data_IF_520842791016
#
_entry.id   IF_520842791016
#
_cell.length_a   1.000
_cell.length_b   1.000
_cell.length_c   1.000
_cell.angle_alpha   90.00
_cell.angle_beta   90.00
_cell.angle_gamma   90.00
#
_symmetry.space_group_name_H-M   'P 1'
#
loop_
_entity.id
_entity.type
_entity.pdbx_description
1 polymer ?
#
# COMPACT_ATOMS: atom_id res chain seq x y z
N UNK A 1 -51.49 -46.77 -33.51
CA UNK A 1 -51.60 -46.33 -32.44
C UNK A 1 -52.99 -46.23 -32.90
N UNK A 2 -54.10 -45.54 -31.43
CA UNK A 2 -55.06 -45.25 -31.62
C UNK A 2 -55.39 -44.16 -31.99
N UNK A 3 -56.46 -43.25 -32.50
CA UNK A 3 -56.58 -41.62 -32.55
C UNK A 3 -56.06 -40.98 -31.36
N UNK A 4 -56.96 -41.78 -30.37
CA UNK A 4 -56.85 -41.27 -28.49
C UNK A 4 -55.52 -41.42 -28.18
N UNK A 5 -54.89 -42.31 -28.25
CA UNK A 5 -53.35 -42.33 -27.92
C UNK A 5 -52.44 -40.87 -28.61
N UNK A 6 -52.62 -41.19 -30.02
CA UNK A 6 -52.02 -39.77 -30.50
C UNK A 6 -52.30 -38.59 -29.85
N UNK A 7 -53.77 -38.40 -29.79
CA UNK A 7 -53.90 -37.06 -29.16
C UNK A 7 -53.38 -37.05 -27.53
N UNK A 8 -53.65 -37.83 -27.11
CA UNK A 8 -52.64 -38.02 -25.65
C UNK A 8 -51.12 -37.80 -25.70
N UNK A 9 -50.44 -37.59 -26.79
CA UNK A 9 -49.05 -37.48 -26.98
C UNK A 9 -48.97 -36.33 -27.30
N UNK A 10 -50.04 -35.58 -28.45
CA UNK A 10 -49.57 -34.11 -29.01
C UNK A 10 -50.15 -32.92 -28.12
N UNK A 11 -50.81 -33.75 -26.96
CA UNK A 11 -51.58 -32.76 -25.99
C UNK A 11 -49.84 -32.52 -24.87
N UNK A 12 -49.00 -33.38 -24.33
CA UNK A 12 -47.99 -33.76 -23.56
C UNK A 12 -47.05 -32.52 -24.14
N UNK A 13 -46.90 -33.04 -25.59
CA UNK A 13 -45.91 -32.26 -26.18
C UNK A 13 -45.78 -30.81 -26.12
N UNK A 14 -47.39 -30.28 -26.25
CA UNK A 14 -47.93 -28.97 -26.02
C UNK A 14 -47.36 -28.57 -24.88
N UNK A 15 -47.75 -29.10 -23.61
CA UNK A 15 -47.54 -28.68 -22.91
C UNK A 15 -46.28 -28.56 -21.99
N UNK A 16 -45.31 -29.58 -22.56
CA UNK A 16 -43.90 -29.14 -22.21
C UNK A 16 -42.99 -28.14 -23.55
N UNK A 17 -43.78 -28.10 -24.59
CA UNK A 17 -43.24 -27.11 -25.44
C UNK A 17 -43.51 -25.71 -24.69
N UNK A 18 -45.23 -25.27 -24.17
CA UNK A 18 -45.13 -24.16 -23.72
C UNK A 18 -44.34 -24.58 -22.29
N UNK A 19 -44.03 -25.29 -21.37
CA UNK A 19 -43.09 -24.88 -20.18
C UNK A 19 -41.90 -24.56 -20.41
N UNK A 20 -40.81 -25.38 -21.65
CA UNK A 20 -39.77 -25.18 -22.45
C UNK A 20 -39.84 -23.95 -22.60
N UNK A 21 -40.49 -23.10 -23.67
CA UNK A 21 -41.13 -22.06 -24.02
C UNK A 21 -40.92 -20.77 -22.73
N UNK A 22 -41.58 -20.84 -21.65
CA UNK A 22 -41.64 -20.20 -20.32
C UNK A 22 -40.43 -20.75 -19.59
N UNK A 23 -39.62 -21.21 -19.57
CA UNK A 23 -38.56 -21.45 -18.82
C UNK A 23 -36.90 -20.74 -19.66
N UNK A 24 -37.19 -20.71 -20.86
CA UNK A 24 -36.36 -20.14 -21.48
C UNK A 24 -36.53 -18.79 -21.53
N UNK A 25 -38.40 -18.38 -21.83
CA UNK A 25 -38.56 -16.84 -21.61
C UNK A 25 -38.13 -16.22 -20.43
N UNK A 26 -37.94 -17.09 -18.74
CA UNK A 26 -37.26 -16.88 -17.85
C UNK A 26 -36.10 -16.41 -17.80
N UNK A 27 -35.36 -17.37 -18.64
CA UNK A 27 -34.18 -17.74 -18.81
C UNK A 27 -33.55 -16.37 -19.79
N UNK A 28 -33.82 -15.62 -20.42
CA UNK A 28 -34.30 -14.69 -21.15
C UNK A 28 -35.23 -13.48 -20.88
N UNK A 29 -35.34 -13.34 -19.85
CA UNK A 29 -35.41 -12.29 -19.02
C UNK A 29 -33.63 -11.15 -18.96
N UNK A 30 -33.66 -11.19 -20.33
CA UNK A 30 -32.36 -10.52 -20.77
C UNK A 30 -32.45 -9.45 -20.02
N UNK A 31 -31.76 -9.18 -19.08
CA UNK A 31 -31.42 -7.94 -18.57
C UNK A 31 -30.97 -7.12 -20.03
N UNK A 32 -31.59 -6.32 -20.42
CA UNK A 32 -31.22 -5.36 -21.89
C UNK A 32 -29.79 -5.29 -21.70
N UNK A 33 -28.87 -4.79 -21.74
CA UNK A 33 -27.13 -4.56 -21.99
C UNK A 33 -27.92 -2.80 -22.09
N UNK A 34 -27.87 -2.58 -21.05
CA UNK A 34 -28.19 -0.63 -20.85
C UNK A 34 -27.25 -0.13 -20.30
N UNK A 35 -26.48 0.72 -21.75
CA UNK A 35 -25.11 1.14 -21.10
C UNK A 35 -25.81 2.11 -20.51
N UNK A 36 -25.49 2.23 -19.42
CA UNK A 36 -26.01 3.64 -18.56
C UNK A 36 -25.17 4.97 -18.21
N UNK A 37 -25.10 5.65 -19.41
CA UNK A 37 -24.11 6.79 -19.10
C UNK A 37 -24.14 7.65 -17.85
N UNK A 38 -24.50 6.91 -16.73
CA UNK A 38 -24.95 7.89 -15.50
C UNK A 38 -23.94 7.86 -14.77
N UNK A 39 -23.78 9.00 -13.92
CA UNK A 39 -23.05 8.96 -13.16
C UNK A 39 -23.57 7.80 -11.44
N UNK A 40 -22.10 7.55 -11.54
CA UNK A 40 -22.07 6.39 -10.19
C UNK A 40 -22.40 6.67 -9.14
N UNK A 41 -22.25 8.40 -8.56
CA UNK A 41 -22.32 9.32 -7.43
C UNK A 41 -22.88 10.32 -7.72
N UNK A 42 -24.45 10.50 -8.10
CA UNK A 42 -24.78 11.55 -8.72
C UNK A 42 -24.53 13.14 -7.62
N UNK A 43 -24.54 12.84 -6.37
CA UNK A 43 -24.54 13.90 -5.46
C UNK A 43 -23.15 14.41 -5.09
N UNK A 44 -22.48 13.46 -5.10
CA UNK A 44 -20.59 13.82 -5.27
C UNK A 44 -20.51 14.95 -6.04
N UNK A 45 -20.84 14.74 -7.39
CA UNK A 45 -20.58 15.61 -8.40
C UNK A 45 -20.76 17.50 -8.02
N UNK A 46 -22.27 17.04 -7.26
CA UNK A 46 -22.61 18.65 -6.61
C UNK A 46 -22.35 18.98 -5.68
N UNK A 47 -22.09 18.20 -4.53
CA UNK A 47 -21.36 18.22 -3.42
C UNK A 47 -19.93 18.26 -3.22
N UNK A 48 -18.70 18.08 -4.27
CA UNK A 48 -17.69 17.66 -3.84
C UNK A 48 -16.96 18.73 -2.78
N UNK A 49 -17.17 20.06 -2.78
CA UNK A 49 -16.28 21.09 -2.18
C UNK A 49 -17.13 20.77 -0.96
N UNK A 50 -18.00 20.49 -0.39
CA UNK A 50 -18.58 20.01 1.57
C UNK A 50 -18.09 18.90 1.61
N UNK A 51 -17.13 18.06 0.75
CA UNK A 51 -16.58 16.46 1.50
C UNK A 51 -15.99 17.23 2.80
N UNK A 52 -15.82 16.20 3.79
CA UNK A 52 -15.01 16.75 4.75
C UNK A 52 -14.39 15.44 5.53
N UNK A 53 -14.81 14.04 4.86
CA UNK A 53 -14.03 12.86 5.45
C UNK A 53 -14.39 12.04 4.03
N UNK A 54 -13.29 11.06 4.18
CA UNK A 54 -13.42 9.86 3.50
C UNK A 54 -12.66 8.95 4.13
N UNK A 55 -13.18 7.21 4.29
CA UNK A 55 -12.57 6.42 4.42
C UNK A 55 -12.43 5.30 3.77
N UNK A 56 -11.64 4.47 3.51
CA UNK A 56 -11.58 3.16 2.67
C UNK A 56 -10.78 2.51 3.99
N UNK A 57 -12.06 1.32 4.11
CA UNK A 57 -11.79 -0.15 4.98
C UNK A 57 -11.42 -1.38 3.86
N UNK A 58 -10.56 -2.00 4.19
CA UNK A 58 -10.27 -3.39 3.56
C UNK A 58 -10.39 -4.78 5.20
N UNK A 59 -10.39 -5.80 4.91
CA UNK A 59 -10.45 -6.63 6.04
C UNK A 59 -9.53 -6.73 7.02
N UNK A 60 -8.41 -5.47 6.97
CA UNK A 60 -7.50 -5.64 8.07
C UNK A 60 -7.32 -4.22 8.72
N UNK A 61 -7.68 -3.48 7.74
CA UNK A 61 -7.09 -1.36 8.28
C UNK A 61 -8.59 -1.16 7.83
N UNK A 62 -7.91 0.67 8.37
CA UNK A 62 -9.47 1.94 7.47
C UNK A 62 -7.78 2.89 7.86
N UNK A 63 -7.76 3.48 6.69
CA UNK A 63 -7.54 4.59 6.60
C UNK A 63 -8.50 5.49 5.95
N UNK A 64 -8.56 6.81 7.31
CA UNK A 64 -9.37 8.12 7.23
C UNK A 64 -8.41 9.30 6.89
N UNK A 65 -9.07 9.86 6.45
CA UNK A 65 -8.45 11.26 5.73
C UNK A 65 -9.71 12.44 5.90
N UNK A 66 -9.35 13.48 6.51
CA UNK A 66 -10.41 13.90 7.48
C UNK A 66 -10.08 15.72 7.30
N UNK A 67 -10.84 16.80 6.66
CA UNK A 67 -10.57 17.95 6.61
C UNK A 67 -10.29 19.01 7.84
N UNK A 68 -9.88 19.33 7.80
CA UNK A 68 -9.39 20.11 9.18
C UNK A 68 -8.72 21.61 8.68
N UNK A 69 -10.03 22.55 8.87
CA UNK A 69 -9.42 24.15 8.08
C UNK A 69 -9.62 23.85 6.73
N UNK A 70 -8.74 24.27 5.78
CA UNK A 70 -8.33 23.96 4.39
C UNK A 70 -7.13 22.98 3.75
N UNK A 71 -6.92 22.05 4.72
CA UNK A 71 -5.99 21.12 4.90
C UNK A 71 -6.90 19.46 5.42
N UNK A 72 -6.34 19.06 4.52
CA UNK A 72 -6.79 17.26 4.70
C UNK A 72 -5.68 16.59 5.90
N UNK A 73 -6.14 15.60 6.90
CA UNK A 73 -5.16 15.42 7.57
C UNK A 73 -5.22 14.17 7.67
N UNK A 74 -4.96 13.11 8.30
CA UNK A 74 -5.15 11.60 8.68
C UNK A 74 -5.21 11.70 10.58
N UNK A 75 -6.27 11.34 10.78
CA UNK A 75 -6.80 11.87 12.37
C UNK A 75 -6.29 10.85 13.50
N UNK A 76 -5.68 9.45 12.88
CA UNK A 76 -5.46 8.36 13.34
C UNK A 76 -3.53 8.25 13.18
N UNK A 77 -3.30 9.52 12.85
CA UNK A 77 -1.61 9.45 12.56
C UNK A 77 -1.29 11.12 13.52
N UNK A 78 -2.05 11.68 14.39
CA UNK A 78 -1.94 12.72 15.10
C UNK A 78 -1.91 13.68 14.31
N UNK A 79 -3.05 13.88 13.53
CA UNK A 79 -3.27 14.69 12.73
C UNK A 79 -2.48 15.00 11.25
N UNK A 80 -1.62 13.89 10.75
CA UNK A 80 -0.27 14.14 9.85
C UNK A 80 -0.80 14.87 8.39
N UNK A 81 -0.44 15.89 8.06
CA UNK A 81 -1.24 16.04 6.55
C UNK A 81 -0.73 15.15 5.53
N UNK A 82 -2.23 15.08 5.01
CA UNK A 82 -2.27 14.01 3.86
C UNK A 82 -2.12 15.22 2.62
N UNK A 83 -1.90 14.93 1.55
CA UNK A 83 -1.87 15.41 0.25
C UNK A 83 -2.79 16.14 -0.56
N UNK A 84 -3.41 17.30 -0.20
CA UNK A 84 -4.45 17.94 -0.64
C UNK A 84 -4.21 17.39 -2.33
N UNK A 85 -3.65 17.43 -2.49
CA UNK A 85 -3.61 16.86 -4.28
C UNK A 85 -4.10 15.38 -4.54
N UNK A 86 -3.61 14.51 -3.79
CA UNK A 86 -3.91 13.42 -3.86
C UNK A 86 -5.20 13.10 -3.45
N UNK A 87 -6.04 14.31 -2.30
CA UNK A 87 -7.07 13.87 -2.06
C UNK A 87 -8.22 14.45 -2.73
N UNK A 88 -7.75 15.95 -3.86
CA UNK A 88 -8.38 16.03 -4.90
C UNK A 88 -9.00 15.17 -5.80
N UNK A 89 -7.87 14.82 -6.48
CA UNK A 89 -7.50 13.97 -7.80
C UNK A 89 -8.61 12.43 -7.23
N UNK A 90 -8.65 12.07 -6.29
CA UNK A 90 -9.48 10.71 -5.97
C UNK A 90 -10.81 11.27 -6.03
N UNK A 91 -11.16 12.14 -5.30
CA UNK A 91 -12.36 13.01 -5.38
C UNK A 91 -13.01 13.86 -6.85
N UNK A 92 -12.18 14.02 -7.60
CA UNK A 92 -12.40 14.19 -9.13
C UNK A 92 -12.87 12.78 -9.70
N UNK A 93 -11.93 11.66 -9.59
CA UNK A 93 -12.04 10.60 -10.48
C UNK A 93 -13.12 10.09 -9.85
N UNK A 94 -13.17 10.31 -8.71
CA UNK A 94 -14.58 9.32 -7.92
C UNK A 94 -16.40 10.04 -8.73
N UNK A 95 -16.45 10.99 -8.62
CA UNK A 95 -17.31 12.26 -9.19
C UNK A 95 -17.34 11.93 -10.59
N UNK A 96 -16.04 11.74 -11.27
CA UNK A 96 -16.35 11.10 -12.78
C UNK A 96 -16.64 9.27 -12.73
N UNK A 97 -16.68 8.72 -12.19
CA UNK A 97 -17.21 7.64 -11.85
C UNK A 97 -18.68 7.24 -12.77
N UNK A 98 -18.54 6.76 -13.87
CA UNK A 98 -19.83 6.16 -14.48
C UNK A 98 -20.21 4.78 -14.50
N UNK A 99 -21.65 4.67 -14.02
CA UNK A 99 -22.15 3.06 -14.15
C UNK A 99 -21.88 2.64 -15.54
N UNK A 100 -21.51 1.80 -15.91
CA UNK A 100 -21.49 0.90 -17.74
C UNK A 100 -22.50 0.10 -17.80
N UNK A 101 -22.56 -1.43 -16.73
CA UNK A 101 -23.27 -2.11 -17.09
C UNK A 101 -23.65 -2.52 -15.71
N UNK A 102 -25.23 -3.26 -15.77
CA UNK A 102 -25.55 -4.28 -14.22
C UNK A 102 -24.74 -5.01 -14.32
N UNK A 103 -25.31 -5.53 -12.80
CA UNK A 103 -24.06 -7.09 -12.80
C UNK A 103 -25.33 -7.88 -11.96
N UNK A 104 -24.37 -9.24 -11.12
CA UNK A 104 -24.95 -9.75 -10.75
C UNK A 104 -26.12 -8.95 -9.31
N UNK A 105 -27.28 -9.29 -8.52
CA UNK A 105 -27.58 -9.42 -7.57
C UNK A 105 -27.86 -10.35 -6.86
N UNK A 106 -26.97 -11.60 -6.94
CA UNK A 106 -26.88 -12.80 -6.57
C UNK A 106 -25.66 -12.40 -5.22
N UNK A 107 -26.17 -12.57 -3.92
CA UNK A 107 -25.15 -12.43 -2.85
C UNK A 107 -23.88 -13.65 -3.13
N UNK A 108 -24.09 -14.74 -3.95
CA UNK A 108 -23.23 -16.25 -3.67
C UNK A 108 -22.20 -15.75 -4.78
N UNK A 109 -22.34 -14.60 -5.36
CA UNK A 109 -21.82 -14.46 -6.86
C UNK A 109 -20.43 -12.83 -6.64
N UNK A 110 -20.92 -12.44 -5.47
CA UNK A 110 -20.30 -10.93 -4.96
C UNK A 110 -18.73 -11.08 -4.92
N UNK A 111 -18.69 -12.20 -4.60
CA UNK A 111 -17.40 -13.08 -3.59
C UNK A 111 -16.38 -12.71 -5.40
N UNK A 112 -16.51 -13.28 -6.40
CA UNK A 112 -16.44 -13.33 -7.69
C UNK A 112 -15.72 -12.06 -8.35
N UNK A 113 -16.85 -10.64 -7.81
CA UNK A 113 -16.40 -9.22 -8.13
C UNK A 113 -15.22 -8.26 -7.14
N UNK A 114 -15.55 -8.98 -5.85
CA UNK A 114 -14.80 -8.75 -4.75
C UNK A 114 -16.01 -7.71 -4.01
N UNK A 115 -17.22 -7.77 -4.33
CA UNK A 115 -17.71 -6.36 -3.96
C UNK A 115 -18.80 -7.27 -2.78
N UNK A 116 -17.99 -8.35 -1.81
CA UNK A 116 -18.99 -8.96 -0.79
C UNK A 116 -18.52 -7.87 -0.01
N UNK A 117 -19.60 -8.13 1.45
CA UNK A 117 -19.71 -7.09 2.41
C UNK A 117 -18.35 -7.85 3.42
N UNK A 118 -17.36 -7.08 4.35
CA UNK A 118 -16.74 -7.07 4.73
C UNK A 118 -16.78 -7.84 5.97
N UNK A 119 -16.99 -9.36 5.98
CA UNK A 119 -16.94 -9.71 7.49
C UNK A 119 -15.98 -11.13 7.85
N UNK A 120 -15.35 -11.26 6.91
CA UNK A 120 -14.20 -12.43 7.00
C UNK A 120 -12.83 -11.73 6.63
N UNK A 121 -12.13 -12.51 7.06
CA UNK A 121 -10.56 -11.74 7.20
C UNK A 121 -9.94 -12.41 5.70
N UNK A 122 -10.78 -13.05 4.63
CA UNK A 122 -9.98 -13.12 3.87
C UNK A 122 -10.90 -12.25 2.39
N UNK A 123 -11.81 -11.46 2.68
CA UNK A 123 -12.98 -10.57 1.84
C UNK A 123 -11.43 -9.78 1.50
N UNK A 124 -12.20 -9.82 0.06
CA UNK A 124 -11.11 -8.88 -0.91
C UNK A 124 -11.95 -7.59 -1.26
N UNK A 125 -13.39 -7.38 -1.06
CA UNK A 125 -14.05 -5.88 -1.08
C UNK A 125 -12.74 -5.13 -0.68
N UNK A 126 -13.49 -3.84 -0.52
CA UNK A 126 -12.67 -2.61 -0.01
C UNK A 126 -14.17 -1.58 0.08
N UNK A 127 -14.53 -0.77 1.57
CA UNK A 127 -15.52 -0.09 1.69
C UNK A 127 -15.01 1.13 1.55
N UNK A 128 -15.86 2.00 0.66
CA UNK A 128 -15.71 3.41 0.26
C UNK A 128 -16.73 4.36 0.97
N UNK A 129 -16.29 5.21 2.26
CA UNK A 129 -16.98 5.67 2.59
C UNK A 129 -16.74 7.58 2.52
N UNK A 130 -17.71 8.26 2.01
CA UNK A 130 -17.71 9.77 2.04
C UNK A 130 -18.45 10.56 2.59
N UNK A 131 -18.03 11.44 3.10
CA UNK A 131 -19.55 11.98 4.26
C UNK A 131 -19.18 13.78 3.74
N UNK A 132 -20.16 14.87 3.82
CA UNK A 132 -20.17 16.18 3.82
C UNK A 132 -20.18 16.87 5.01
N UNK A 133 -19.95 18.01 5.17
CA UNK A 133 -19.73 18.79 6.03
C UNK A 133 -20.83 18.59 7.32
N UNK A 134 -22.31 18.09 7.03
CA UNK A 134 -22.82 18.17 7.71
C UNK A 134 -22.78 16.74 8.67
N UNK A 135 -22.24 15.78 7.90
CA UNK A 135 -21.81 14.19 8.56
C UNK A 135 -22.35 13.48 7.34
N UNK A 136 -23.57 14.10 6.67
CA UNK A 136 -24.01 12.81 5.70
C UNK A 136 -23.23 11.87 4.97
N UNK A 137 -23.93 10.48 4.76
CA UNK A 137 -22.88 9.48 3.54
C UNK A 137 -23.28 10.23 2.19
N UNK A 138 -22.29 10.95 1.37
CA UNK A 138 -22.45 11.13 -0.13
C UNK A 138 -21.97 9.77 -0.61
N UNK A 139 -21.73 8.74 0.17
CA UNK A 139 -20.81 7.81 -0.67
C UNK A 139 -20.61 6.51 0.29
N UNK A 140 -21.10 5.36 0.31
CA UNK A 140 -20.78 4.19 1.27
C UNK A 140 -21.30 2.82 -0.03
N UNK A 141 -20.08 2.19 -0.45
CA UNK A 141 -20.27 1.25 -0.74
C UNK A 141 -18.92 0.52 -0.87
N UNK A 142 -18.85 -0.77 -1.32
CA UNK A 142 -17.70 -1.99 -1.73
C UNK A 142 -17.22 -1.88 -3.54
N UNK A 143 -16.25 -1.39 -2.98
CA UNK A 143 -15.16 -1.45 -4.38
C UNK A 143 -15.04 -3.25 -4.55
N UNK A 144 -14.83 -3.57 -5.56
CA UNK A 144 -14.42 -4.92 -6.06
C UNK A 144 -12.70 -4.57 -6.80
N UNK A 145 -12.74 -5.45 -7.81
CA UNK A 145 -11.64 -5.92 -8.50
C UNK A 145 -11.73 -4.56 -10.03
N UNK A 146 -10.93 -4.85 -10.19
CA UNK A 146 -10.50 -4.16 -11.94
C UNK A 146 -11.00 -5.25 -12.32
N UNK A 147 -11.79 -4.54 -13.65
CA UNK A 147 -11.49 -5.25 -15.44
C UNK A 147 -10.89 -4.92 -16.20
N UNK A 148 -10.48 -5.48 -17.03
CA UNK A 148 -9.06 -4.58 -17.91
C UNK A 148 -10.01 -5.26 -19.04
N UNK A 149 -10.60 -6.34 -19.63
CA UNK A 149 -11.54 -6.93 -20.58
C UNK A 149 -12.42 -6.42 -20.63
N UNK A 150 -12.86 -4.73 -21.13
CA UNK A 150 -13.69 -4.04 -21.70
C UNK A 150 -13.80 -3.55 -22.89
N UNK A 151 -14.56 -4.07 -23.91
CA UNK A 151 -14.66 -3.64 -25.20
C UNK A 151 -15.02 -1.85 -25.30
N UNK A 152 -14.40 -1.59 -25.99
CA UNK A 152 -14.55 0.33 -26.55
C UNK A 152 -13.10 0.87 -25.99
N UNK A 153 -13.16 2.30 -26.37
CA UNK A 153 -12.36 3.42 -25.92
C UNK A 153 -12.53 3.54 -24.32
N UNK A 154 -12.35 2.35 -23.57
CA UNK A 154 -12.21 2.94 -21.96
C UNK A 154 -11.22 1.85 -21.20
N UNK A 155 -9.78 2.49 -20.82
CA UNK A 155 -8.70 0.89 -20.85
C UNK A 155 -8.87 0.26 -19.55
N UNK A 156 -9.89 0.71 -19.09
CA UNK A 156 -10.29 -0.01 -17.96
C UNK A 156 -11.88 0.05 -16.96
N UNK A 157 -12.00 -0.27 -16.33
CA UNK A 157 -13.70 -0.14 -14.67
C UNK A 157 -13.20 -0.79 -14.16
N UNK A 158 -14.36 -0.98 -13.14
CA UNK A 158 -13.87 -1.33 -11.69
C UNK A 158 -15.30 -1.96 -10.98
N UNK A 159 -15.46 -3.21 -10.33
CA UNK A 159 -16.53 -3.26 -9.90
C UNK A 159 -17.62 -2.58 -8.32
N UNK A 160 -18.63 -2.18 -8.79
CA UNK A 160 -18.73 -1.50 -7.46
C UNK A 160 -20.26 -1.82 -7.14
N UNK A 161 -20.55 -2.14 -5.93
CA UNK A 161 -21.89 -2.41 -5.08
C UNK A 161 -22.04 -1.14 -4.04
N UNK A 162 -23.32 -0.57 -4.02
CA UNK A 162 -24.07 0.38 -2.84
C UNK A 162 -24.24 -0.69 -1.66
N UNK A 163 -24.02 0.04 -0.73
CA UNK A 163 -23.83 -0.60 0.74
C UNK A 163 -25.56 -0.91 0.78
N UNK A 164 -25.91 -2.14 1.32
CA UNK A 164 -27.39 -2.76 1.50
C UNK A 164 -28.43 -2.61 0.54
N UNK A 165 -27.46 -2.53 -0.54
CA UNK A 165 -27.80 -2.91 -2.02
C UNK A 165 -27.31 -4.31 -2.57
N UNK A 166 -28.27 -5.24 -2.67
CA UNK A 166 -27.65 -6.71 -3.65
C UNK A 166 -27.13 -5.96 -4.95
N UNK A 167 -27.18 -5.26 -5.70
CA UNK A 167 -27.37 -4.96 -6.71
C UNK A 167 -25.65 -4.75 -7.03
N UNK A 168 -25.15 -4.93 -7.81
CA UNK A 168 -23.60 -5.00 -8.39
C UNK A 168 -23.51 -4.51 -9.91
N UNK A 169 -22.56 -3.61 -10.02
CA UNK A 169 -22.37 -2.70 -11.22
C UNK A 169 -21.02 -2.89 -11.73
N UNK A 170 -20.84 -2.89 -12.77
CA UNK A 170 -19.68 -2.39 -13.54
C UNK A 170 -19.40 -1.06 -14.15
N UNK A 171 -18.61 -0.04 -13.61
CA UNK A 171 -18.14 1.20 -14.09
C UNK A 171 -17.06 1.47 -15.19
N UNK A 172 -17.19 2.38 -15.66
CA UNK A 172 -16.51 2.69 -16.30
C UNK A 172 -15.31 4.04 -15.93
N UNK A 173 -14.35 3.86 -16.46
CA UNK A 173 -13.15 4.64 -16.03
C UNK A 173 -12.29 3.86 -15.08
N UNK A 174 -10.94 5.13 -14.99
CA UNK A 174 -9.95 4.44 -13.88
C UNK A 174 -9.97 4.74 -13.03
N UNK A 175 -10.22 4.12 -11.86
CA UNK A 175 -10.27 4.34 -10.77
C UNK A 175 -9.34 3.61 -9.54
N UNK A 176 -8.46 4.28 -9.24
CA UNK A 176 -7.57 3.22 -8.05
C UNK A 176 -8.50 3.70 -6.93
N UNK A 177 -7.74 2.87 -5.47
CA UNK A 177 -8.55 3.11 -4.43
C UNK A 177 -7.75 3.09 -3.71
N UNK A 178 -6.90 4.14 -3.24
CA UNK A 178 -5.69 4.07 -1.78
C UNK A 178 -5.88 3.55 -0.70
N UNK A 179 -5.34 2.57 -0.71
CA UNK A 179 -5.48 1.63 0.93
C UNK A 179 -4.69 1.34 2.17
N UNK A 180 -3.46 2.58 1.54
CA UNK A 180 -2.07 2.48 2.84
C UNK A 180 -2.07 4.04 2.64
N UNK A 181 -1.23 4.34 3.97
CA UNK A 181 -1.02 5.45 4.94
C UNK A 181 -0.15 5.81 3.67
N UNK A 182 0.88 5.51 2.85
CA UNK A 182 1.63 6.27 2.14
C UNK A 182 1.31 7.30 0.85
N UNK A 183 -0.19 6.30 0.68
CA UNK A 183 -0.39 6.52 -0.57
C UNK A 183 -1.19 8.12 -0.93
N UNK A 184 -1.86 8.61 0.37
CA UNK A 184 -2.47 9.38 1.01
C UNK A 184 -1.44 10.76 1.63
N UNK A 185 -0.39 10.63 1.90
CA UNK A 185 0.80 11.74 1.76
C UNK A 185 1.63 11.90 0.94
N UNK A 186 2.03 12.35 0.98
CA UNK A 186 4.40 12.49 0.51
C UNK A 186 4.78 11.72 1.53
N UNK A 187 5.60 10.63 0.90
CA UNK A 187 5.65 9.71 1.88
C UNK A 187 7.35 9.66 1.59
N UNK A 188 8.46 10.20 0.70
CA UNK A 188 9.80 10.29 1.70
C UNK A 188 9.97 11.31 2.26
N UNK A 189 11.00 11.10 3.33
CA UNK A 189 10.68 12.04 4.84
C UNK A 189 12.33 12.27 4.65
N UNK A 190 13.07 11.40 3.85
CA UNK A 190 14.80 11.61 4.37
C UNK A 190 15.32 11.32 2.95
N UNK A 191 16.07 12.27 2.35
CA UNK A 191 16.90 11.67 1.19
C UNK A 191 18.48 12.32 1.46
N UNK A 192 19.76 10.99 1.97
CA UNK A 192 20.85 11.25 2.17
C UNK A 192 21.08 10.53 0.74
N UNK A 193 21.63 11.23 0.08
CA UNK A 193 22.75 10.67 -1.19
C UNK A 193 23.49 9.26 -1.24
N UNK A 194 23.29 8.29 -1.07
CA UNK A 194 23.81 6.87 -1.98
C UNK A 194 25.63 6.91 -1.39
N UNK A 195 25.88 8.29 -2.61
CA UNK A 195 27.03 8.21 -3.21
C UNK A 195 27.80 9.19 -1.91
N UNK A 196 27.54 9.44 -1.09
CA UNK A 196 28.06 10.49 0.07
C UNK A 196 28.51 9.39 1.45
N UNK A 197 27.88 8.63 1.28
CA UNK A 197 27.98 7.42 2.37
C UNK A 197 29.07 6.74 1.96
N UNK A 198 30.16 7.23 3.41
CA UNK A 198 31.53 6.66 3.55
C UNK A 198 31.67 5.60 4.28
N UNK A 199 30.86 4.95 5.10
CA UNK A 199 30.68 3.87 6.26
C UNK A 199 29.55 3.67 6.39
N UNK A 200 29.37 2.33 6.71
CA UNK A 200 28.00 1.99 7.27
C UNK A 200 28.11 0.86 8.35
N UNK A 201 28.03 1.14 9.47
CA UNK A 201 28.18 0.23 11.06
C UNK A 201 26.63 -0.31 10.97
N UNK A 202 26.31 -1.83 10.94
CA UNK A 202 25.56 -2.76 11.68
C UNK A 202 25.64 -3.03 12.99
N UNK A 203 25.33 -3.15 14.10
CA UNK A 203 24.95 -3.58 15.25
C UNK A 203 24.09 -4.12 16.04
N UNK A 204 24.11 -5.29 15.86
CA UNK A 204 23.26 -6.44 16.33
C UNK A 204 22.65 -6.76 18.11
N UNK A 205 21.95 -6.60 18.68
CA UNK A 205 21.66 -7.11 20.13
C UNK A 205 22.37 -7.92 20.71
N UNK A 206 22.98 -9.19 19.37
CA UNK A 206 23.61 -10.23 20.46
C UNK A 206 25.04 -9.85 20.29
N UNK A 207 25.52 -8.42 20.11
CA UNK A 207 26.66 -8.22 19.74
C UNK A 207 27.71 -8.07 19.05
N UNK A 208 26.93 -9.41 17.56
CA UNK A 208 27.50 -8.93 16.35
C UNK A 208 27.34 -7.77 15.37
N UNK A 209 27.92 -7.16 14.66
CA UNK A 209 28.68 -6.01 13.98
C UNK A 209 28.94 -6.17 12.82
N UNK A 210 28.64 -5.66 11.64
CA UNK A 210 29.46 -5.47 10.30
C UNK A 210 29.56 -4.04 10.19
N UNK A 211 30.58 -3.96 9.83
CA UNK A 211 30.85 -2.64 9.41
C UNK A 211 31.62 -2.35 7.66
N UNK A 212 31.24 -1.93 7.04
CA UNK A 212 31.31 -1.62 5.38
C UNK A 212 32.03 -0.61 5.45
N UNK A 213 33.08 -0.06 4.30
CA UNK A 213 33.40 1.04 3.98
C UNK A 213 33.44 1.11 2.05
N UNK A 214 33.80 2.40 2.21
CA UNK A 214 33.29 2.53 0.52
C UNK A 214 35.47 2.80 0.17
N UNK A 215 34.97 1.86 -1.01
CA UNK A 215 36.22 1.40 -1.13
C UNK A 215 37.47 2.43 -2.16
N UNK A 216 36.58 3.21 -2.70
CA UNK A 216 37.10 4.97 -3.73
C UNK A 216 35.63 5.69 -3.62
N UNK A 217 36.19 7.42 -2.92
CA UNK A 217 35.08 8.33 -3.29
C UNK A 217 34.46 8.42 -4.02
N UNK A 218 35.04 8.07 -5.62
CA UNK A 218 34.30 7.98 -6.78
C UNK A 218 33.15 6.40 -7.45
N UNK A 219 33.76 5.33 -6.56
CA UNK A 219 32.59 4.10 -6.79
C UNK A 219 31.46 3.96 -6.04
N UNK A 220 30.75 2.73 -6.39
CA UNK A 220 29.80 2.52 -5.91
C UNK A 220 30.29 1.44 -4.93
N UNK A 221 31.25 1.33 -4.80
CA UNK A 221 31.80 -0.87 -3.97
C UNK A 221 32.68 -0.19 -2.66
N UNK A 222 31.79 -1.18 -1.61
CA UNK A 222 32.31 -1.04 -0.46
C UNK A 222 33.20 -2.54 -0.12
N UNK A 223 33.62 -2.65 0.64
CA UNK A 223 34.39 -3.53 1.42
C UNK A 223 34.18 -3.86 2.60
N UNK A 224 33.96 -5.21 3.21
CA UNK A 224 33.63 -5.30 4.44
C UNK A 224 34.80 -5.21 5.36
N UNK A 225 34.94 -4.93 6.28
CA UNK A 225 35.65 -4.91 7.38
C UNK A 225 35.83 -6.31 8.26
N UNK A 226 36.79 -6.44 9.03
CA UNK A 226 37.30 -7.66 10.04
C UNK A 226 36.12 -8.92 9.62
N UNK A 227 36.28 -9.04 7.89
CA UNK A 227 36.04 -10.59 7.24
C UNK A 227 37.04 -11.51 8.11
N UNK A 228 36.17 -12.78 8.68
CA UNK A 228 36.83 -13.90 9.21
C UNK A 228 37.53 -14.54 8.49
N UNK A 229 38.92 -14.71 8.46
CA UNK A 229 40.18 -15.79 8.24
C UNK A 229 39.43 -16.88 7.33
N UNK A 230 39.40 -16.71 6.17
CA UNK A 230 39.24 -18.19 4.89
C UNK A 230 37.87 -18.23 4.84
N UNK A 231 37.29 -16.88 5.19
CA UNK A 231 35.91 -16.44 4.52
C UNK A 231 36.04 -15.42 3.50
N UNK A 232 35.17 -15.59 2.51
CA UNK A 232 35.09 -14.46 1.76
C UNK A 232 33.74 -13.87 1.34
N UNK A 233 33.10 -12.67 0.91
CA UNK A 233 31.88 -11.99 0.50
C UNK A 233 31.44 -13.22 -0.51
N UNK A 234 29.91 -13.28 -0.59
CA UNK A 234 29.55 -14.50 -0.96
C UNK A 234 28.95 -13.16 -2.17
N UNK A 235 28.55 -12.07 -2.60
CA UNK A 235 28.08 -11.15 -3.09
C UNK A 235 27.92 -10.07 -2.55
N UNK A 236 28.90 -9.41 -3.54
CA UNK A 236 29.34 -7.98 -3.29
C UNK A 236 28.24 -6.87 -2.94
N UNK A 237 27.12 -7.18 -3.70
CA UNK A 237 25.86 -6.38 -4.18
C UNK A 237 25.44 -6.48 -2.91
N UNK A 238 25.32 -7.31 -2.05
CA UNK A 238 24.49 -7.29 -0.46
C UNK A 238 25.17 -6.34 0.61
N UNK A 239 26.59 -5.16 0.24
CA UNK A 239 27.44 -4.48 0.95
C UNK A 239 27.21 -3.53 0.23
N UNK A 240 27.03 -3.60 -0.81
CA UNK A 240 27.38 -2.08 -1.82
C UNK A 240 25.86 -1.44 -1.71
N UNK A 241 24.51 -2.21 -1.41
CA UNK A 241 23.35 -1.64 -1.12
C UNK A 241 23.06 -1.28 0.18
N UNK A 242 23.91 -1.25 1.29
CA UNK A 242 23.88 -0.93 2.62
C UNK A 242 23.72 0.72 2.33
N UNK A 243 24.39 1.57 1.38
CA UNK A 243 24.49 3.11 1.50
C UNK A 243 23.09 3.05 0.72
N UNK A 244 22.25 2.89 0.24
CA UNK A 244 21.15 3.46 0.08
C UNK A 244 19.52 2.97 0.99
N UNK A 245 20.36 2.93 2.13
CA UNK A 245 19.04 2.75 3.30
C UNK A 245 18.41 3.68 3.86
N UNK A 246 18.92 4.99 3.30
CA UNK A 246 19.06 6.41 3.96
C UNK A 246 18.68 7.12 2.15
N UNK A 247 18.96 6.53 1.28
CA UNK A 247 18.66 7.07 -0.09
C UNK A 247 16.78 7.37 -0.11
N UNK A 248 16.61 8.56 -0.69
CA UNK A 248 15.11 8.58 -0.95
C UNK A 248 14.35 7.79 0.11
N UNK A 249 14.09 7.65 1.34
CA UNK A 249 13.83 6.58 1.91
C UNK A 249 11.73 7.09 2.37
N UNK A 250 11.21 6.48 1.71
CA UNK A 250 9.40 6.43 2.25
C UNK A 250 9.26 5.76 3.48
N UNK A 251 7.86 6.39 4.11
CA UNK A 251 7.45 5.69 4.83
C UNK A 251 6.20 4.74 4.17
N UNK A 252 6.07 3.66 5.48
CA UNK A 252 5.02 3.14 4.25
C UNK A 252 3.72 3.61 5.68
N UNK A 253 4.00 3.24 6.85
CA UNK A 253 2.97 4.06 7.89
C UNK A 253 4.47 4.64 9.40
N UNK A 254 3.60 5.84 9.69
CA UNK A 254 4.43 6.06 10.92
C UNK A 254 3.48 6.42 12.16
N UNK A 255 4.38 6.44 13.40
CA UNK A 255 3.51 6.71 14.91
C UNK A 255 4.30 7.98 15.15
N UNK A 256 3.45 8.42 16.19
CA UNK A 256 4.37 9.22 17.14
C UNK A 256 5.35 8.85 18.50
N UNK A 257 6.44 9.09 18.41
CA UNK A 257 7.76 8.77 19.13
C UNK A 257 6.83 8.07 21.12
N UNK A 258 7.44 6.81 20.66
CA UNK A 258 6.75 6.33 22.06
C UNK A 258 5.53 5.73 22.10
N UNK A 259 4.76 5.07 20.83
CA UNK A 259 3.87 4.49 20.51
C UNK A 259 3.78 3.47 19.80
N UNK A 260 5.49 3.36 19.77
CA UNK A 260 5.82 1.76 19.01
C UNK A 260 6.81 1.71 19.97
N UNK A 261 7.20 -0.01 20.69
CA UNK A 261 7.81 -0.58 21.10
C UNK A 261 9.39 -0.94 20.41
N UNK A 262 10.54 -0.48 21.03
CA UNK A 262 11.73 -0.99 20.40
C UNK A 262 11.88 -1.90 21.55
N UNK A 263 11.80 -3.37 21.08
CA UNK A 263 12.46 -4.28 21.85
C UNK A 263 14.17 -4.29 22.13
N UNK A 264 14.51 -3.98 23.42
CA UNK A 264 15.99 -3.86 23.55
C UNK A 264 16.47 -4.82 23.08
N UNK A 265 16.11 -6.36 23.08
CA UNK A 265 16.57 -7.63 22.37
C UNK A 265 16.35 -8.03 21.11
N UNK A 266 15.59 -7.32 20.12
CA UNK A 266 15.37 -7.09 18.89
C UNK A 266 15.97 -5.95 17.87
N UNK A 267 16.29 -4.92 18.78
CA UNK A 267 16.53 -3.85 18.03
C UNK A 267 18.20 -3.57 17.72
N UNK A 268 18.35 -3.32 16.48
CA UNK A 268 19.30 -2.89 15.49
C UNK A 268 19.36 -1.97 15.40
N UNK A 269 21.02 -1.60 15.46
CA UNK A 269 21.55 -0.32 15.35
C UNK A 269 22.69 -0.16 14.13
N UNK A 270 22.18 0.94 13.64
CA UNK A 270 22.95 1.09 12.19
C UNK A 270 23.29 2.55 12.12
N UNK A 271 24.54 2.97 12.14
CA UNK A 271 25.29 4.22 11.51
C UNK A 271 25.50 4.15 10.32
N UNK A 272 25.18 5.36 9.48
CA UNK A 272 25.67 5.19 8.36
C UNK A 272 26.49 7.01 8.34
N UNK A 273 27.59 6.97 7.32
CA UNK A 273 28.50 8.06 8.37
C UNK A 273 29.10 8.86 6.34
N UNK A 274 28.79 9.72 6.33
CA UNK A 274 29.16 10.11 4.75
C UNK A 274 30.59 11.14 4.52
N UNK A 275 31.34 11.71 3.76
CA UNK A 275 32.40 11.68 3.64
C UNK A 275 32.90 13.46 3.69
N UNK A 276 32.00 14.13 4.13
CA UNK A 276 31.72 15.30 4.63
C UNK A 276 31.51 15.41 6.20
N UNK A 277 31.02 14.07 6.70
CA UNK A 277 30.91 13.89 8.26
C UNK A 277 29.34 14.20 8.99
N UNK A 278 28.42 14.14 7.92
CA UNK A 278 26.95 13.91 8.36
C UNK A 278 26.72 12.28 8.86
N UNK A 279 26.42 12.80 9.77
CA UNK A 279 26.43 10.91 10.66
C UNK A 279 24.53 10.92 10.34
N UNK A 280 24.44 9.87 10.21
CA UNK A 280 22.68 9.32 10.40
C UNK A 280 22.53 7.50 11.51
N UNK A 281 22.12 7.79 12.43
CA UNK A 281 21.81 6.63 13.02
C UNK A 281 20.08 6.52 12.58
N UNK A 282 20.16 5.14 12.88
CA UNK A 282 18.99 4.25 12.87
C UNK A 282 18.99 3.61 14.14
N UNK A 283 17.83 3.16 14.23
CA UNK A 283 17.10 1.99 15.54
C UNK A 283 15.92 1.16 15.02
N UNK A 284 16.38 -0.28 14.50
CA UNK A 284 15.26 -0.92 13.76
C UNK A 284 14.94 -2.14 14.30
N UNK A 285 13.70 -2.41 14.07
CA UNK A 285 13.50 -3.68 14.76
C UNK A 285 12.17 -4.45 13.42
N UNK A 286 12.13 -5.37 13.35
CA UNK A 286 11.02 -6.57 12.65
C UNK A 286 9.87 -7.09 13.54
N UNK A 287 8.79 -6.60 13.43
CA UNK A 287 7.59 -7.28 14.24
C UNK A 287 7.73 -8.95 14.74
N UNK A 288 7.32 -9.94 14.99
CA UNK A 288 7.55 -11.09 15.56
C UNK A 288 7.33 -11.95 13.98
N UNK A 289 6.44 -11.49 12.95
CA UNK A 289 5.89 -12.42 12.01
C UNK A 289 7.04 -11.50 10.32
N UNK A 290 7.99 -11.07 10.72
CA UNK A 290 8.90 -9.98 9.74
C UNK A 290 8.16 -9.31 8.48
N UNK A 291 7.23 -8.68 9.15
CA UNK A 291 5.55 -8.09 8.58
C UNK A 291 5.44 -6.53 8.48
N UNK A 292 6.25 -6.03 9.59
CA UNK A 292 6.13 -4.87 9.93
C UNK A 292 8.05 -4.27 10.29
N UNK A 293 8.17 -3.29 9.57
CA UNK A 293 9.40 -2.88 9.71
C UNK A 293 9.54 -1.58 10.49
N UNK A 294 9.99 -1.31 11.72
CA UNK A 294 9.74 -0.02 12.26
C UNK A 294 11.19 0.12 12.45
N UNK A 295 11.53 1.32 12.44
CA UNK A 295 12.85 2.18 11.88
C UNK A 295 12.37 3.84 12.73
N UNK A 296 13.15 4.25 13.67
CA UNK A 296 13.62 5.95 13.85
C UNK A 296 14.74 6.33 13.59
N UNK A 297 15.15 7.41 13.61
CA UNK A 297 16.18 8.01 12.72
C UNK A 297 16.54 9.85 13.87
N UNK A 298 17.77 9.79 13.90
CA UNK A 298 18.61 10.90 14.18
C UNK A 298 19.68 11.32 13.22
N UNK A 299 20.10 12.54 13.00
CA UNK A 299 21.06 12.93 12.47
C UNK A 299 22.04 14.14 12.91
N UNK A 300 23.77 14.20 12.92
CA UNK A 300 24.34 14.98 13.52
C UNK A 300 25.47 14.99 13.15
N UNK A 301 26.13 16.44 12.92
CA UNK A 301 27.55 16.27 12.46
C UNK A 301 28.56 15.73 13.34
N UNK A 302 29.68 15.04 12.59
CA UNK A 302 30.99 14.22 13.44
C UNK A 302 31.50 15.40 13.92
N UNK A 303 32.09 15.34 15.05
CA UNK A 303 33.24 16.15 15.42
C UNK A 303 34.15 16.35 13.87
N UNK A 304 34.93 15.78 13.17
CA UNK A 304 35.92 15.94 12.20
C UNK A 304 35.14 15.89 11.21
N UNK A 305 33.74 16.71 11.07
CA UNK A 305 32.94 17.01 9.96
C UNK A 305 34.14 18.16 9.25
N UNK A 306 34.25 18.12 8.03
CA UNK A 306 34.61 18.70 7.06
C UNK A 306 34.30 20.66 6.79
N UNK A 307 32.92 20.43 6.80
CA UNK A 307 32.11 22.12 7.13
C UNK A 307 31.01 21.87 8.34
N UNK A 308 31.39 21.49 9.55
CA UNK A 308 30.72 21.33 10.66
C UNK A 308 29.49 21.89 10.59
N UNK A 309 29.96 23.51 10.22
CA UNK A 309 28.20 24.31 10.85
C UNK A 309 27.75 23.98 9.23
N UNK A 310 27.76 23.74 8.01
CA UNK A 310 26.67 23.18 7.24
C UNK A 310 26.29 22.15 7.52
N UNK A 311 26.78 21.11 7.89
CA UNK A 311 26.41 19.57 8.20
C UNK A 311 25.75 19.66 9.20
N UNK A 312 26.31 20.72 10.45
CA UNK A 312 24.69 20.70 11.39
C UNK A 312 23.65 21.03 10.92
N UNK A 313 24.16 22.09 10.16
CA UNK A 313 22.15 22.63 9.76
C UNK A 313 22.13 21.70 8.24
N UNK A 314 22.07 21.02 8.05
CA UNK A 314 22.02 19.51 7.33
C UNK A 314 21.24 19.21 8.55
N UNK A 315 21.87 18.26 9.19
CA UNK A 315 21.58 17.09 10.52
C UNK A 315 19.86 17.99 10.65
N UNK A 316 20.51 19.39 11.53
CA UNK A 316 18.99 19.58 11.98
C UNK A 316 17.54 19.66 10.59
N UNK A 317 18.32 20.07 9.27
CA UNK A 317 16.79 19.55 8.27
C UNK A 317 16.22 18.74 8.39
N UNK A 318 17.40 17.33 8.43
CA UNK A 318 16.61 16.02 8.73
C UNK A 318 16.33 16.01 9.59
N UNK A 319 16.24 16.62 10.83
CA UNK A 319 16.14 16.28 12.21
C UNK A 319 14.25 16.33 12.57
N UNK A 320 14.26 17.87 11.82
CA UNK A 320 12.63 18.60 11.43
C UNK A 320 11.68 17.60 11.14
N UNK A 321 12.08 16.40 10.39
CA UNK A 321 10.82 15.33 10.13
C UNK A 321 11.59 14.05 10.93
N UNK A 322 12.39 13.78 10.83
CA UNK A 322 12.85 12.26 10.64
C UNK A 322 13.11 12.18 12.33
N UNK A 323 12.83 12.76 13.62
CA UNK A 323 12.79 12.63 15.26
C UNK A 323 11.42 12.86 15.40
N UNK A 324 10.47 13.20 14.55
CA UNK A 324 8.86 13.86 14.76
C UNK A 324 8.44 12.72 14.66
N UNK A 325 8.63 11.56 14.24
CA UNK A 325 8.11 10.13 13.94
C UNK A 325 8.74 8.94 14.26
N UNK A 326 8.51 7.76 14.24
CA UNK A 326 8.38 6.46 14.55
C UNK A 326 7.66 6.06 12.64
N UNK A 327 8.86 5.41 11.90
CA UNK A 327 8.51 5.51 10.83
C UNK A 327 8.36 3.41 10.59
N UNK A 328 7.21 2.96 9.56
CA UNK A 328 7.49 2.24 9.52
C UNK A 328 7.72 2.06 7.81
N UNK A 329 8.95 1.33 7.71
CA UNK A 329 9.26 1.56 6.22
C UNK A 329 9.85 0.13 5.50
N UNK A 330 9.92 0.49 4.19
CA UNK A 330 9.99 -0.45 3.15
C UNK A 330 10.95 -1.78 3.52
N UNK A 331 10.59 -3.25 3.45
CA UNK A 331 11.39 -4.50 3.78
C UNK A 331 13.10 -4.01 3.34
N UNK A 332 12.74 -3.35 1.88
CA UNK A 332 14.37 -3.47 1.27
C UNK A 332 14.85 -2.60 2.14
N UNK A 333 14.51 -1.74 2.57
CA UNK A 333 15.54 -0.47 2.89
C UNK A 333 15.98 -0.98 4.27
N UNK A 334 15.31 -1.86 4.76
CA UNK A 334 15.17 -2.35 6.60
C UNK A 334 16.56 -3.22 6.21
N UNK A 335 16.19 -4.44 5.47
CA UNK A 335 17.58 -5.35 5.40
C UNK A 335 18.97 -4.20 4.54
N UNK A 336 18.76 -3.25 3.71
CA UNK A 336 19.97 -2.43 3.50
C UNK A 336 20.46 -1.93 5.05
N UNK A 337 20.14 -1.90 6.02
CA UNK A 337 20.64 -1.65 6.98
C UNK A 337 20.55 -2.47 8.53
N UNK A 338 20.32 -3.53 8.33
CA UNK A 338 20.25 -4.39 9.20
C UNK A 338 20.98 -5.96 8.81
N UNK A 339 21.87 -5.71 7.48
CA UNK A 339 22.68 -7.03 7.56
C UNK A 339 23.73 -7.42 8.59
N UNK A 340 23.78 -8.66 9.09
CA UNK A 340 24.51 -9.44 9.66
C UNK A 340 26.10 -9.68 8.82
N UNK A 341 27.08 -9.97 9.40
CA UNK A 341 28.39 -10.33 8.79
C UNK A 341 28.33 -11.51 8.05
N UNK A 342 27.50 -12.59 8.92
CA UNK A 342 27.15 -14.25 8.03
C UNK A 342 26.40 -14.00 7.19
N UNK A 343 25.34 -12.38 7.03
CA UNK A 343 24.71 -12.71 5.88
C UNK A 343 24.98 -12.38 4.65
N UNK A 344 26.54 -12.02 4.46
CA UNK A 344 26.91 -11.81 3.35
C UNK A 344 28.60 -12.49 3.00
N UNK A 345 28.57 -13.40 3.68
CA UNK A 345 30.02 -14.40 3.55
C UNK A 345 29.37 -15.49 2.99
N UNK A 346 30.17 -15.91 2.77
CA UNK A 346 29.99 -17.75 2.10
C UNK A 346 29.98 -18.56 2.96
N UNK A 347 28.97 -19.86 3.17
CA UNK A 347 29.00 -20.69 3.70
C UNK A 347 30.08 -21.28 4.33
N UNK A 348 30.54 -21.89 5.49
CA UNK A 348 31.38 -22.17 6.27
C UNK A 348 31.96 -23.69 5.41
N UNK A 349 33.05 -23.65 4.91
CA UNK A 349 32.93 -25.06 4.14
C UNK A 349 32.88 -26.12 5.52
N UNK A 350 32.48 -27.06 4.72
CA UNK A 350 32.41 -28.21 5.60
C UNK A 350 33.71 -28.81 5.65
N UNK A 351 33.95 -29.44 6.99
CA UNK A 351 35.52 -30.37 6.98
C UNK A 351 34.87 -31.40 6.26
N UNK A 352 36.05 -31.48 5.21
CA UNK A 352 35.99 -32.87 4.57
C UNK A 352 36.17 -33.88 6.00
N UNK A 353 35.17 -34.95 6.10
CA UNK A 353 35.41 -35.88 7.32
C UNK A 353 36.46 -37.01 6.63
#
# INVERSE_FOLDING_TARGET
>A
MTPKSFLGFAAVTAVITVAAGFSIAERYSTDVFVLSDKPMFSDLTVKVNDITEISVQDNEKTVRIQRKGDDWVLPERSDFPASNETVRKFLVKLAELRVREKKTADPKLHARLQVQDLKGKKDLSKRLVVKDKDGNLLVDTLIGRQNFDIAGTVDAGRYVRKMGDPQSWLTAGTFDMPDAINKWVKPEFMNVNAKRIETVTVRHPDGTHLTVERIDTKGTKFKALDVPAGRKLEYQIDIDNMSDGVDRIELEDMRKPGKINFPVGKTIKTTLRTYDGLVVEAELFATDKDEEFWARFKAHAADDAKDKKKIEEEAAKINKTATQWDYMIPAFKYRYMTRKMNDVLDQPKKAAK
#
